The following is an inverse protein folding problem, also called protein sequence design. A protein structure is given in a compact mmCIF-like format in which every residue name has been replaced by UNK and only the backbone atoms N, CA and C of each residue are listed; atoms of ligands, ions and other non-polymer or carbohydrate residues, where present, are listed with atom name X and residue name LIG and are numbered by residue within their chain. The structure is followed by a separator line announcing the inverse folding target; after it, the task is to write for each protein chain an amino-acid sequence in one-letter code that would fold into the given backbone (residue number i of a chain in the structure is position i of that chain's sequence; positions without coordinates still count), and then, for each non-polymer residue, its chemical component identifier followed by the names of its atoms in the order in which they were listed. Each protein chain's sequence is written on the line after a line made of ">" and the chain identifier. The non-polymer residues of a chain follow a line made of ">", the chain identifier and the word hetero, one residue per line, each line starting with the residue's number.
data_IF_017487028586
#
_entry.id   IF_017487028586
#
_cell.length_a   1.000
_cell.length_b   1.000
_cell.length_c   1.000
_cell.angle_alpha   90.00
_cell.angle_beta   90.00
_cell.angle_gamma   90.00
#
_symmetry.space_group_name_H-M   'P 1'
#
loop_
_entity.id
_entity.type
_entity.pdbx_description
1 polymer ?
#
# COMPACT_ATOMS: atom_id res chain seq x y z
N UNK A 1 84.91 48.58 -8.85
CA UNK A 1 85.79 48.15 -10.03
C UNK A 1 84.74 47.57 -11.48
N UNK A 2 84.52 48.34 -11.86
CA UNK A 2 84.04 48.07 -13.40
C UNK A 2 84.30 48.14 -14.74
N UNK A 3 84.26 46.70 -15.12
CA UNK A 3 85.21 46.18 -16.43
C UNK A 3 84.17 45.01 -16.83
N UNK A 4 84.45 44.45 -17.63
CA UNK A 4 83.91 44.96 -19.15
C UNK A 4 82.91 44.38 -20.15
N UNK A 5 82.14 45.22 -21.07
CA UNK A 5 81.41 44.16 -21.88
C UNK A 5 82.28 44.01 -23.51
N UNK A 6 82.07 42.70 -23.99
CA UNK A 6 82.26 42.79 -25.27
C UNK A 6 81.20 43.02 -26.31
N UNK A 7 81.01 43.43 -27.84
CA UNK A 7 79.51 43.75 -27.95
C UNK A 7 79.76 42.69 -29.41
N UNK A 8 78.78 42.73 -30.18
CA UNK A 8 77.66 41.79 -30.90
C UNK A 8 77.99 41.19 -32.78
N UNK A 9 77.79 40.28 -32.05
CA UNK A 9 77.83 40.08 -34.24
C UNK A 9 76.60 39.15 -34.53
N UNK A 10 76.29 39.73 -35.78
CA UNK A 10 75.20 39.05 -36.61
C UNK A 10 75.11 39.47 -38.14
N UNK A 11 74.84 38.93 -39.04
CA UNK A 11 74.57 37.42 -39.25
C UNK A 11 75.29 37.38 -40.80
N UNK A 12 75.54 35.90 -41.06
CA UNK A 12 75.11 35.61 -42.30
C UNK A 12 74.65 34.13 -42.71
N UNK A 13 74.26 33.42 -43.96
CA UNK A 13 73.15 33.65 -44.65
C UNK A 13 72.98 32.10 -44.90
N UNK A 14 71.63 31.56 -45.01
CA UNK A 14 70.39 30.24 -46.42
C UNK A 14 71.39 29.43 -46.16
N UNK A 15 71.36 28.29 -46.00
CA UNK A 15 71.26 26.99 -46.52
C UNK A 15 69.96 26.47 -46.87
N UNK A 16 69.75 26.23 -48.24
CA UNK A 16 68.22 25.48 -48.61
C UNK A 16 68.45 24.56 -48.09
N UNK A 17 67.19 23.33 -47.83
CA UNK A 17 67.08 22.81 -46.86
C UNK A 17 65.46 22.21 -47.35
N UNK A 18 65.18 21.58 -48.62
CA UNK A 18 64.61 20.43 -48.82
C UNK A 18 63.32 20.35 -48.06
N UNK A 19 61.82 20.57 -48.46
CA UNK A 19 60.77 19.94 -48.74
C UNK A 19 60.76 18.32 -48.46
N UNK A 20 60.18 18.09 -46.53
CA UNK A 20 59.93 17.13 -46.77
C UNK A 20 58.72 16.67 -46.58
N UNK A 21 57.80 16.24 -47.26
CA UNK A 21 56.36 16.10 -47.33
C UNK A 21 55.89 15.82 -45.56
N UNK A 22 55.19 16.48 -45.35
CA UNK A 22 54.61 16.91 -43.99
C UNK A 22 53.57 16.05 -44.29
N UNK A 23 52.99 15.01 -43.30
CA UNK A 23 52.58 14.19 -43.15
C UNK A 23 51.31 14.41 -42.40
N UNK A 24 50.03 15.10 -42.56
CA UNK A 24 49.27 15.27 -41.92
C UNK A 24 48.92 14.62 -40.65
N UNK A 25 49.24 14.45 -39.41
CA UNK A 25 48.73 14.10 -38.40
C UNK A 25 47.39 14.93 -38.45
N UNK A 26 46.29 13.59 -38.24
CA UNK A 26 45.13 14.53 -38.46
C UNK A 26 45.18 14.54 -36.07
N UNK A 27 44.90 15.72 -35.88
CA UNK A 27 44.50 16.12 -34.65
C UNK A 27 43.30 15.17 -34.45
N UNK A 28 43.06 14.00 -33.44
CA UNK A 28 42.21 13.53 -33.08
C UNK A 28 41.28 14.55 -32.66
N UNK A 29 39.46 14.48 -33.34
CA UNK A 29 38.28 15.68 -32.91
C UNK A 29 38.30 15.42 -31.38
N UNK A 30 38.09 16.40 -31.08
CA UNK A 30 37.91 16.68 -29.34
C UNK A 30 37.02 15.38 -28.65
N UNK A 31 35.66 15.19 -29.52
CA UNK A 31 34.94 14.47 -29.13
C UNK A 31 35.31 12.82 -29.18
N UNK A 32 36.54 12.46 -30.06
CA UNK A 32 37.55 10.98 -29.43
C UNK A 32 38.13 10.78 -28.10
N UNK A 33 39.07 12.03 -27.73
CA UNK A 33 39.58 12.36 -26.44
C UNK A 33 38.41 12.11 -25.17
N UNK A 34 37.21 12.88 -25.73
CA UNK A 34 36.06 12.53 -24.04
C UNK A 34 35.53 11.26 -24.31
N UNK A 35 35.11 10.78 -25.51
CA UNK A 35 35.40 9.18 -25.57
C UNK A 35 36.19 7.91 -24.91
N UNK A 36 37.46 8.50 -25.61
CA UNK A 36 37.92 7.18 -24.58
C UNK A 36 38.78 7.82 -23.07
N UNK A 37 38.46 8.74 -22.94
CA UNK A 37 38.43 9.10 -21.37
C UNK A 37 37.14 8.53 -20.62
N UNK A 38 35.89 8.45 -20.97
CA UNK A 38 34.90 7.83 -20.25
C UNK A 38 34.69 6.41 -20.44
N UNK A 39 35.98 5.56 -21.43
CA UNK A 39 36.04 4.05 -21.26
C UNK A 39 36.66 3.66 -20.68
N UNK A 40 37.84 4.86 -20.89
CA UNK A 40 38.81 4.57 -19.13
C UNK A 40 38.16 4.99 -18.10
N UNK A 41 37.24 5.30 -17.87
CA UNK A 41 36.41 5.67 -16.33
C UNK A 41 35.68 4.13 -16.21
N UNK A 42 34.93 4.03 -17.14
CA UNK A 42 33.98 2.60 -17.30
C UNK A 42 35.17 1.35 -17.17
N UNK A 43 36.15 1.17 -17.39
CA UNK A 43 37.05 0.69 -17.25
C UNK A 43 37.69 0.41 -16.40
N UNK A 44 38.44 1.48 -16.07
CA UNK A 44 38.83 2.01 -14.16
C UNK A 44 37.62 1.49 -13.10
N UNK A 45 36.62 2.00 -13.44
CA UNK A 45 35.23 1.50 -12.64
C UNK A 45 34.99 -0.34 -12.39
N UNK A 46 35.13 -1.00 -13.56
CA UNK A 46 34.97 -2.14 -14.09
C UNK A 46 36.09 -3.30 -13.46
N UNK A 47 37.21 -2.20 -12.75
CA UNK A 47 38.67 -2.68 -12.52
C UNK A 47 38.54 -3.68 -11.43
N UNK A 48 39.31 -4.54 -11.23
CA UNK A 48 38.99 -5.83 -9.93
C UNK A 48 39.41 -4.64 -8.67
N UNK A 49 40.43 -4.19 -9.01
CA UNK A 49 40.45 -2.91 -7.75
C UNK A 49 39.33 -2.08 -7.03
N UNK A 50 38.38 -1.98 -8.23
CA UNK A 50 37.58 -0.97 -7.81
C UNK A 50 36.31 -1.97 -7.03
N UNK A 51 36.05 -3.35 -7.27
CA UNK A 51 35.19 -4.53 -6.95
C UNK A 51 35.87 -4.89 -5.62
N UNK A 52 37.05 -4.85 -5.64
CA UNK A 52 37.60 -5.00 -4.08
C UNK A 52 37.78 -3.79 -2.96
N UNK A 53 37.46 -2.85 -3.50
CA UNK A 53 37.35 -1.47 -3.17
C UNK A 53 36.17 -1.55 -2.58
N UNK A 54 35.68 -1.60 -3.30
CA UNK A 54 33.55 -1.92 -2.82
C UNK A 54 33.52 -2.54 -1.66
N UNK A 55 33.93 -3.66 -2.09
CA UNK A 55 33.70 -5.20 -0.97
C UNK A 55 34.49 -4.78 0.33
N UNK A 56 35.66 -4.31 0.39
CA UNK A 56 36.17 -3.59 2.04
C UNK A 56 35.56 -3.10 2.22
N UNK A 57 35.35 -1.55 1.39
CA UNK A 57 34.33 -0.32 1.71
C UNK A 57 32.88 -1.21 2.44
N UNK A 58 32.30 -1.83 1.59
CA UNK A 58 31.04 -2.71 2.47
C UNK A 58 31.18 -3.94 3.23
N UNK A 59 32.45 -4.25 3.44
CA UNK A 59 32.61 -5.19 4.95
C UNK A 59 33.06 -4.31 6.00
N UNK A 60 33.88 -3.29 5.73
CA UNK A 60 33.83 -2.13 6.90
C UNK A 60 32.43 -1.11 7.35
N UNK A 61 31.76 -1.47 6.65
CA UNK A 61 30.36 -0.36 6.84
C UNK A 61 29.82 -1.64 7.41
N UNK A 62 29.85 -2.50 6.78
CA UNK A 62 29.06 -4.32 7.78
C UNK A 62 29.27 -4.52 8.90
N UNK A 63 30.89 -3.96 9.04
CA UNK A 63 31.41 -3.80 10.47
C UNK A 63 31.06 -2.85 11.59
N UNK A 64 31.07 -1.82 10.71
CA UNK A 64 30.87 -0.23 11.88
C UNK A 64 29.37 0.09 11.88
N UNK A 65 28.71 -0.51 11.39
CA UNK A 65 27.19 -0.20 11.31
C UNK A 65 26.17 -1.03 12.94
N UNK A 66 26.18 -1.88 12.93
CA UNK A 66 26.08 -2.60 14.56
C UNK A 66 27.02 -1.67 15.47
N UNK A 67 28.20 -1.15 15.09
CA UNK A 67 28.60 -0.60 16.35
C UNK A 67 28.19 1.00 16.42
N UNK A 68 27.54 1.80 15.26
CA UNK A 68 27.21 2.93 15.29
C UNK A 68 25.52 2.96 15.53
N UNK A 69 24.93 1.90 15.14
CA UNK A 69 22.96 1.79 15.01
C UNK A 69 23.05 2.28 16.56
N UNK A 70 23.65 1.64 17.67
CA UNK A 70 22.79 2.15 18.93
C UNK A 70 23.38 3.73 19.35
N UNK A 71 23.78 4.64 18.47
CA UNK A 71 24.45 5.65 19.02
C UNK A 71 23.08 6.88 18.49
N UNK A 72 22.70 7.79 20.18
CA UNK A 72 21.69 8.56 19.67
C UNK A 72 22.09 9.98 18.84
N UNK A 73 21.78 10.86 18.72
CA UNK A 73 22.18 12.18 18.46
C UNK A 73 22.62 12.84 19.46
N UNK A 74 22.41 12.51 20.44
CA UNK A 74 22.71 13.22 21.63
C UNK A 74 24.08 12.17 22.17
N UNK A 75 24.18 11.68 22.42
CA UNK A 75 25.67 11.07 21.76
C UNK A 75 27.05 11.36 20.85
N UNK A 76 26.49 11.04 19.65
CA UNK A 76 27.35 11.66 18.76
C UNK A 76 27.70 13.30 19.30
N UNK A 77 26.80 14.40 19.51
CA UNK A 77 26.87 15.46 19.97
C UNK A 77 28.02 15.40 21.48
N UNK A 78 27.82 14.70 22.25
CA UNK A 78 28.46 14.08 23.61
C UNK A 78 29.86 13.54 23.26
N UNK A 79 30.23 12.92 22.65
CA UNK A 79 31.65 12.36 21.41
C UNK A 79 31.99 13.45 20.79
N UNK A 80 31.65 14.48 20.00
CA UNK A 80 31.86 15.39 19.51
C UNK A 80 32.56 16.30 20.59
N UNK A 81 32.23 17.23 21.71
CA UNK A 81 32.46 17.83 22.59
C UNK A 81 33.46 17.03 23.57
N UNK A 82 33.24 15.62 23.71
CA UNK A 82 34.55 15.32 24.29
C UNK A 82 35.49 15.35 23.74
N UNK A 83 35.64 15.27 22.12
CA UNK A 83 36.94 14.92 21.08
C UNK A 83 37.06 16.29 21.14
N UNK A 84 36.45 17.07 20.86
CA UNK A 84 36.59 18.97 20.52
C UNK A 84 37.37 19.31 22.25
N UNK A 85 37.11 19.12 23.21
CA UNK A 85 37.55 19.38 24.62
C UNK A 85 39.02 18.92 24.81
N UNK A 86 39.64 17.72 24.29
CA UNK A 86 40.16 17.00 24.08
C UNK A 86 41.23 17.54 23.50
N UNK A 87 40.82 17.79 22.27
CA UNK A 87 42.16 18.36 20.97
C UNK A 87 42.49 19.80 21.45
N UNK A 88 41.32 20.77 21.96
CA UNK A 88 41.71 22.04 22.31
C UNK A 88 42.18 22.22 23.71
N UNK A 89 41.93 21.66 24.75
CA UNK A 89 42.59 21.25 25.60
C UNK A 89 44.71 20.66 26.10
N UNK A 90 44.54 19.47 25.41
CA UNK A 90 45.75 19.53 24.53
C UNK A 90 46.21 20.47 23.87
N UNK A 91 45.75 21.06 22.84
CA UNK A 91 46.95 22.45 22.11
C UNK A 91 47.29 23.34 22.59
N UNK A 92 46.22 23.51 23.38
CA UNK A 92 46.43 25.02 24.36
C UNK A 92 46.79 24.86 25.51
N UNK A 93 47.33 23.37 26.20
CA UNK A 93 47.88 23.66 27.62
C UNK A 93 46.40 23.91 28.76
N UNK A 94 44.86 23.73 27.74
CA UNK A 94 44.29 24.19 29.52
C UNK A 94 43.36 23.04 29.93
N UNK A 95 43.89 22.94 31.33
CA UNK A 95 43.83 21.55 32.21
C UNK A 95 41.98 21.11 32.36
N UNK A 96 41.21 22.33 32.06
CA UNK A 96 40.18 22.31 32.84
C UNK A 96 39.41 21.88 31.39
N UNK A 97 39.67 22.13 30.67
CA UNK A 97 39.31 20.95 28.71
C UNK A 97 39.21 19.30 29.06
N UNK A 98 40.83 19.38 29.15
CA UNK A 98 41.23 17.74 29.84
C UNK A 98 40.48 17.12 30.95
N UNK A 99 39.95 18.28 31.70
CA UNK A 99 39.51 17.24 32.97
C UNK A 99 37.71 17.20 32.37
N UNK A 100 37.48 18.26 31.25
CA UNK A 100 35.75 17.71 30.81
C UNK A 100 35.81 16.45 29.72
N UNK A 101 36.85 16.94 29.17
CA UNK A 101 37.31 15.44 28.13
C UNK A 101 37.29 14.11 29.16
N UNK A 102 37.97 13.85 29.82
CA UNK A 102 37.82 12.59 30.65
C UNK A 102 36.67 12.58 31.39
N UNK A 103 35.97 13.65 32.14
CA UNK A 103 34.99 13.46 32.53
C UNK A 103 34.10 12.88 31.17
N UNK A 104 33.74 13.24 30.35
CA UNK A 104 33.08 13.17 28.77
C UNK A 104 33.12 11.50 28.40
N UNK A 105 34.53 11.00 28.79
CA UNK A 105 34.81 9.89 28.08
C UNK A 105 34.43 8.43 29.30
N UNK A 106 34.66 9.03 30.00
CA UNK A 106 34.00 8.09 31.15
C UNK A 106 32.41 7.92 31.45
N UNK A 107 31.84 8.86 30.92
CA UNK A 107 30.24 9.05 31.35
C UNK A 107 29.87 8.23 29.59
N UNK A 108 30.62 8.16 28.90
CA UNK A 108 30.13 7.57 27.26
C UNK A 108 30.62 5.88 27.70
N UNK A 109 31.88 5.78 28.38
CA UNK A 109 32.18 4.26 28.45
C UNK A 109 31.44 3.57 29.78
N UNK A 110 30.70 4.45 30.67
CA UNK A 110 29.74 4.18 30.99
C UNK A 110 28.20 3.65 30.25
N UNK A 111 27.81 4.69 29.41
CA UNK A 111 26.99 4.34 28.85
C UNK A 111 27.13 3.21 27.66
N UNK A 112 28.43 2.85 27.10
CA UNK A 112 28.66 1.91 26.58
C UNK A 112 28.28 0.80 27.34
N UNK A 113 28.65 0.60 28.50
CA UNK A 113 28.62 -0.60 29.47
C UNK A 113 27.39 -1.35 29.66
N UNK A 114 26.48 -0.05 29.82
CA UNK A 114 24.94 -0.28 29.82
C UNK A 114 24.30 -1.13 28.99
N UNK A 115 24.69 -0.73 27.27
CA UNK A 115 24.22 -1.09 26.11
C UNK A 115 24.87 -2.31 25.80
N UNK A 116 26.56 -3.07 25.95
CA UNK A 116 27.31 -4.12 25.74
C UNK A 116 26.32 -5.15 26.76
N UNK A 117 26.00 -5.63 25.95
CA UNK A 117 25.03 -7.20 26.60
C UNK A 117 24.41 -8.11 25.28
N UNK A 118 24.89 -9.25 25.04
CA UNK A 118 24.05 -10.06 24.23
C UNK A 118 23.10 -10.73 24.98
N UNK A 119 21.77 -9.85 24.63
CA UNK A 119 20.38 -10.27 25.10
C UNK A 119 19.93 -11.19 23.78
N UNK A 120 19.56 -12.59 24.60
CA UNK A 120 18.86 -13.64 23.88
C UNK A 120 17.58 -13.62 23.91
N UNK A 121 16.76 -13.11 23.19
CA UNK A 121 15.10 -13.54 23.42
C UNK A 121 14.72 -14.45 22.42
N UNK A 122 13.56 -15.28 23.12
CA UNK A 122 12.93 -15.92 21.48
C UNK A 122 11.94 -15.66 22.56
N UNK A 123 10.57 -14.33 21.40
CA UNK A 123 9.27 -13.86 21.81
C UNK A 123 8.42 -14.47 20.67
N UNK A 124 7.36 -14.39 21.29
CA UNK A 124 6.21 -15.31 20.37
C UNK A 124 5.17 -13.93 20.57
N UNK A 125 4.30 -13.44 18.82
CA UNK A 125 3.57 -12.67 19.63
C UNK A 125 2.82 -13.22 18.22
N UNK A 126 1.30 -13.82 19.19
CA UNK A 126 0.52 -13.97 18.84
C UNK A 126 -0.78 -13.14 19.13
N UNK A 127 -1.97 -13.63 18.10
CA UNK A 127 -2.87 -12.59 17.77
C UNK A 127 -4.22 -13.19 18.24
N UNK A 128 -4.98 -13.43 19.02
CA UNK A 128 -6.64 -14.06 19.52
C UNK A 128 -7.21 -13.95 17.97
N UNK A 129 -7.02 -12.88 17.14
CA UNK A 129 -8.15 -12.89 15.99
C UNK A 129 -7.20 -12.10 15.19
N UNK A 130 -7.25 -12.52 13.46
CA UNK A 130 -6.20 -11.75 12.62
C UNK A 130 -7.28 -10.16 12.22
N UNK A 131 -8.40 -10.84 12.43
CA UNK A 131 -9.80 -10.36 11.94
C UNK A 131 -11.03 -10.04 12.77
N UNK A 132 -11.09 -8.64 13.03
CA UNK A 132 -12.22 -8.38 14.45
C UNK A 132 -12.93 -7.11 13.96
N UNK A 133 -14.16 -7.39 13.88
CA UNK A 133 -15.44 -6.04 13.50
C UNK A 133 -14.97 -4.97 14.58
N UNK A 134 -15.45 -3.27 13.80
CA UNK A 134 -15.19 -2.80 14.78
C UNK A 134 -16.08 -2.16 15.72
N UNK A 135 -14.96 -2.07 17.02
CA UNK A 135 -15.81 -1.82 18.43
C UNK A 135 -15.76 -3.47 19.09
N UNK A 136 -15.21 -4.13 18.28
CA UNK A 136 -15.15 -5.54 18.93
C UNK A 136 -13.67 -6.09 19.66
N UNK A 137 -13.41 -6.84 20.72
CA UNK A 137 -12.17 -6.49 21.40
C UNK A 137 -10.92 -7.24 20.90
N UNK A 138 -10.13 -6.83 20.26
CA UNK A 138 -8.88 -7.06 19.86
C UNK A 138 -7.84 -7.24 20.85
N UNK A 139 -7.58 -8.80 21.20
CA UNK A 139 -6.32 -9.20 22.31
C UNK A 139 -4.94 -9.71 21.42
N UNK A 140 -4.00 -8.90 21.97
CA UNK A 140 -2.51 -9.65 21.40
C UNK A 140 -2.04 -10.23 22.68
N UNK A 141 -1.66 -11.31 22.72
CA UNK A 141 -0.88 -12.19 23.56
C UNK A 141 0.63 -12.08 23.29
N UNK A 142 1.79 -12.06 24.40
CA UNK A 142 2.94 -11.63 23.80
C UNK A 142 3.96 -13.03 24.77
N UNK A 143 4.39 -13.54 24.22
CA UNK A 143 5.78 -14.41 25.24
C UNK A 143 6.68 -14.54 25.19
N UNK A 144 7.32 -14.48 25.97
CA UNK A 144 9.01 -14.02 25.84
C UNK A 144 10.12 -15.11 26.88
N UNK A 145 10.51 -15.67 26.12
CA UNK A 145 11.57 -16.72 26.59
C UNK A 145 13.08 -16.12 26.46
N UNK A 146 13.13 -16.54 28.10
CA UNK A 146 14.88 -16.09 28.26
C UNK A 146 15.70 -17.12 27.54
N UNK A 147 16.16 -16.91 26.24
CA UNK A 147 17.50 -17.91 25.53
C UNK A 147 18.84 -18.04 26.29
N UNK A 148 18.94 -17.19 26.70
CA UNK A 148 20.51 -16.99 27.32
C UNK A 148 20.60 -17.58 29.13
N UNK A 149 22.29 -18.43 28.60
CA UNK A 149 22.52 -18.77 29.91
C UNK A 149 23.14 -18.54 31.25
N UNK A 150 22.61 -17.11 30.86
CA UNK A 150 23.07 -16.14 32.06
C UNK A 150 21.93 -15.03 32.18
N UNK A 151 20.95 -14.58 33.64
CA UNK A 151 20.20 -13.92 33.92
C UNK A 151 20.64 -12.99 33.32
N UNK A 152 19.15 -12.60 32.78
CA UNK A 152 18.76 -11.34 31.93
C UNK A 152 18.67 -10.29 32.90
N UNK A 153 18.73 -8.78 32.50
CA UNK A 153 18.87 -7.45 33.06
C UNK A 153 17.43 -7.01 32.88
N UNK A 154 16.23 -6.34 33.68
CA UNK A 154 14.98 -5.74 33.08
C UNK A 154 15.61 -4.69 32.12
N UNK A 155 14.77 -4.74 31.24
CA UNK A 155 14.26 -4.38 29.69
C UNK A 155 13.23 -3.95 29.62
N UNK A 156 12.53 -3.28 28.59
CA UNK A 156 11.43 -2.40 27.96
C UNK A 156 11.08 -3.20 26.67
N UNK A 157 10.34 -4.05 26.55
CA UNK A 157 9.71 -4.71 24.82
C UNK A 157 8.21 -3.61 24.62
N UNK A 158 8.77 -3.09 23.08
CA UNK A 158 7.80 -2.26 22.82
C UNK A 158 7.13 -2.86 21.73
N UNK A 159 5.72 -2.53 21.64
CA UNK A 159 4.91 -3.48 20.27
C UNK A 159 4.30 -2.31 19.79
N UNK A 160 4.92 -2.01 18.34
CA UNK A 160 3.60 -1.24 17.97
C UNK A 160 3.10 -1.88 17.19
N UNK A 161 1.76 -0.96 17.31
CA UNK A 161 0.42 -1.18 16.94
C UNK A 161 -0.63 0.12 16.17
N UNK A 162 -0.33 -0.13 15.01
CA UNK A 162 -0.54 1.07 13.99
C UNK A 162 0.22 2.43 14.40
N UNK A 163 -0.12 3.61 15.44
CA UNK A 163 0.61 5.12 15.71
C UNK A 163 0.80 4.60 16.95
N UNK A 164 0.38 3.96 17.73
CA UNK A 164 0.46 3.63 18.88
C UNK A 164 1.97 2.44 19.46
N UNK A 165 2.36 2.67 20.72
CA UNK A 165 3.29 1.41 20.83
C UNK A 165 2.97 1.32 22.26
N UNK A 166 2.58 -0.39 22.13
CA UNK A 166 2.97 -0.65 23.89
C UNK A 166 4.03 -1.44 24.31
N UNK A 167 4.24 -0.96 25.53
CA UNK A 167 5.55 -0.92 26.13
C UNK A 167 5.62 -1.65 27.11
N UNK A 168 5.86 -3.02 27.55
CA UNK A 168 5.74 -4.00 28.29
C UNK A 168 6.99 -3.59 29.14
N UNK A 169 7.09 -3.60 30.71
CA UNK A 169 8.64 -3.77 31.22
C UNK A 169 9.17 -5.48 31.97
N UNK A 170 9.85 -5.54 31.65
CA UNK A 170 10.31 -7.20 31.88
C UNK A 170 11.43 -6.91 33.11
N UNK A 171 11.42 -7.95 34.59
CA UNK A 171 11.81 -7.70 35.50
C UNK A 171 13.05 -8.66 34.65
N UNK A 172 13.68 -8.61 35.64
CA UNK A 172 15.10 -9.80 35.58
C UNK A 172 14.85 -10.88 35.70
N UNK A 173 15.30 -11.52 34.31
CA UNK A 173 14.72 -13.21 33.84
C UNK A 173 15.62 -14.10 34.07
N UNK A 174 15.22 -15.40 34.68
CA UNK A 174 16.60 -15.89 35.04
C UNK A 174 16.86 -16.65 33.31
N UNK A 175 17.83 -17.55 33.56
CA UNK A 175 17.76 -18.78 32.67
C UNK A 175 16.00 -19.69 32.26
N UNK A 176 15.90 -19.94 31.22
CA UNK A 176 14.40 -20.32 30.63
C UNK A 176 13.16 -19.78 31.49
N UNK A 177 13.29 -18.93 31.93
CA UNK A 177 11.89 -18.07 32.40
C UNK A 177 11.42 -17.71 31.62
N UNK A 178 9.68 -17.54 31.74
CA UNK A 178 8.99 -17.54 30.36
C UNK A 178 8.07 -15.72 31.23
N UNK A 179 7.84 -15.36 30.66
CA UNK A 179 6.85 -13.92 30.63
C UNK A 179 5.97 -13.89 29.84
N UNK A 180 4.71 -13.66 30.03
CA UNK A 180 3.80 -13.14 29.06
C UNK A 180 2.80 -12.35 30.00
N UNK A 181 2.66 -11.47 28.49
CA UNK A 181 1.43 -10.23 28.99
C UNK A 181 0.60 -10.26 27.39
N UNK A 182 -0.63 -9.55 28.07
CA UNK A 182 -1.69 -9.38 26.89
C UNK A 182 -2.16 -8.21 26.87
N UNK A 183 -2.38 -7.64 25.83
CA UNK A 183 -2.84 -6.52 25.79
C UNK A 183 -3.92 -6.11 24.91
N UNK A 184 -4.72 -5.11 24.72
CA UNK A 184 -6.02 -4.91 24.51
C UNK A 184 -5.46 -4.39 22.73
N UNK A 185 -5.94 -4.30 21.96
CA UNK A 185 -5.80 -3.12 20.67
C UNK A 185 -7.17 -2.60 20.60
N UNK A 186 -7.11 -1.09 19.94
CA UNK A 186 -8.22 -0.24 20.24
C UNK A 186 -8.61 -0.22 18.57
N UNK A 187 -9.68 -0.55 18.50
CA UNK A 187 -10.64 -1.32 17.10
C UNK A 187 -11.82 -0.13 17.08
N UNK A 188 -11.33 1.41 17.56
CA UNK A 188 -12.75 2.12 17.20
C UNK A 188 -13.34 2.68 16.02
N UNK A 189 -11.93 2.55 15.27
CA UNK A 189 -12.76 2.82 13.56
C UNK A 189 -11.67 1.72 12.63
N UNK A 190 -12.34 1.53 11.78
CA UNK A 190 -11.68 -0.01 10.84
C UNK A 190 -9.93 0.42 9.83
N UNK A 191 -9.55 -0.55 10.05
CA UNK A 191 -8.27 -0.22 9.42
C UNK A 191 -7.67 -1.32 9.26
N UNK A 192 -6.19 -1.09 8.52
CA UNK A 192 -5.38 -2.57 8.60
C UNK A 192 -4.50 -1.85 9.59
N UNK A 193 -3.85 -2.71 10.60
CA UNK A 193 -3.33 -2.45 11.85
C UNK A 193 -2.27 -3.43 11.59
N UNK A 194 -1.04 -2.95 11.98
CA UNK A 194 0.66 -3.77 11.21
C UNK A 194 0.58 -3.79 13.28
N UNK A 195 0.35 -5.15 13.96
CA UNK A 195 0.92 -5.24 14.79
C UNK A 195 2.46 -5.82 14.87
N UNK A 196 3.23 -5.11 15.80
CA UNK A 196 4.84 -5.48 15.70
C UNK A 196 5.44 -4.71 14.61
N UNK A 197 6.51 -5.43 14.22
CA UNK A 197 7.58 -6.33 14.90
C UNK A 197 7.67 -5.76 16.37
N UNK A 198 7.72 -6.81 17.06
CA UNK A 198 8.60 -6.81 19.01
C UNK A 198 9.52 -6.28 18.90
N UNK A 199 9.84 -5.03 19.33
CA UNK A 199 11.28 -4.80 19.76
C UNK A 199 12.11 -5.08 21.04
N UNK A 200 12.92 -5.16 21.61
CA UNK A 200 13.56 -5.10 22.70
C UNK A 200 14.50 -3.43 22.40
N UNK A 201 14.07 -2.76 23.61
CA UNK A 201 14.84 -1.38 23.94
C UNK A 201 15.64 -1.07 24.85
N UNK A 202 16.74 -1.32 24.60
CA UNK A 202 17.85 -1.01 25.88
C UNK A 202 18.72 0.58 25.39
N UNK A 203 18.40 1.33 26.46
CA UNK A 203 18.91 2.78 26.82
C UNK A 203 19.72 2.59 28.21
N UNK A 204 20.40 3.55 27.72
CA UNK A 204 21.36 3.97 29.09
C UNK A 204 20.40 5.05 29.83
N UNK A 205 20.73 5.49 30.97
CA UNK A 205 20.13 6.74 31.68
C UNK A 205 20.55 8.21 31.28
N UNK A 206 21.75 8.05 30.55
CA UNK A 206 21.57 9.34 29.75
C UNK A 206 21.21 9.41 28.58
N UNK A 207 21.16 8.61 28.17
CA UNK A 207 20.33 8.86 26.74
C UNK A 207 21.08 9.00 25.46
N UNK A 208 22.59 8.66 25.59
CA UNK A 208 23.53 8.52 24.61
C UNK A 208 23.36 7.32 23.47
N UNK A 209 23.07 5.99 23.71
CA UNK A 209 22.82 4.98 23.43
C UNK A 209 21.61 4.43 23.82
N UNK A 210 20.76 3.88 22.44
CA UNK A 210 19.89 2.93 22.60
C UNK A 210 20.01 2.38 21.35
N UNK A 211 20.19 0.80 22.05
CA UNK A 211 19.98 -0.23 20.62
C UNK A 211 18.54 -0.51 21.09
N UNK A 212 18.32 -0.85 19.92
CA UNK A 212 17.28 -2.00 19.70
C UNK A 212 17.18 -3.22 18.88
N UNK A 213 16.37 -4.08 19.20
CA UNK A 213 16.84 -5.10 18.21
C UNK A 213 14.82 -5.64 18.05
N UNK A 214 14.68 -6.17 16.81
CA UNK A 214 13.57 -6.91 16.06
C UNK A 214 13.48 -8.55 16.60
N UNK A 215 12.63 -8.70 16.76
CA UNK A 215 12.41 -10.37 17.34
C UNK A 215 11.69 -10.83 16.70
N UNK A 216 10.55 -10.27 16.00
CA UNK A 216 9.34 -10.99 15.56
C UNK A 216 9.26 -10.21 13.76
N UNK A 217 8.38 -10.66 13.05
CA UNK A 217 7.60 -10.06 12.16
C UNK A 217 6.71 -9.47 12.58
N UNK A 218 6.26 -8.49 11.97
CA UNK A 218 4.59 -7.43 12.22
C UNK A 218 3.87 -8.64 11.75
N UNK A 219 2.73 -8.28 12.07
CA UNK A 219 1.22 -9.30 11.90
C UNK A 219 0.37 -8.34 11.48
N UNK A 220 -0.23 -8.33 10.70
CA UNK A 220 -1.88 -7.82 9.87
C UNK A 220 -2.82 -8.24 10.80
N UNK A 221 -3.43 -7.10 11.49
CA UNK A 221 -4.96 -7.28 12.29
C UNK A 221 -5.51 -6.27 10.90
N UNK A 222 -7.03 -6.73 10.99
CA UNK A 222 -7.79 -6.69 10.04
C UNK A 222 -9.06 -5.94 10.52
N UNK A 223 -9.31 -4.40 10.61
CA UNK A 223 -10.39 -4.17 11.44
C UNK A 223 -11.55 -3.97 10.71
N UNK A 224 -12.65 -4.70 10.35
CA UNK A 224 -13.49 -4.48 9.42
C UNK A 224 -14.72 -3.80 9.35
N UNK A 225 -15.35 -3.40 8.72
CA UNK A 225 -16.66 -2.25 8.92
C UNK A 225 -18.03 -3.46 9.59
N UNK A 226 -18.48 -2.44 10.26
CA UNK A 226 -20.12 -3.01 11.00
C UNK A 226 -21.04 -3.27 9.55
N UNK A 227 -21.34 -4.70 9.39
CA UNK A 227 -21.96 -4.89 8.64
C UNK A 227 -23.44 -5.41 8.78
N UNK A 228 -24.53 -5.60 8.25
CA UNK A 228 -25.83 -5.89 8.87
C UNK A 228 -25.83 -6.97 7.75
N UNK A 229 -26.65 -8.23 8.03
CA UNK A 229 -27.61 -9.14 7.59
C UNK A 229 -28.64 -8.72 7.04
N UNK A 230 -28.66 -8.87 5.85
CA UNK A 230 -29.66 -8.92 5.31
C UNK A 230 -31.26 -10.36 4.80
N UNK A 231 -32.32 -9.68 5.40
CA UNK A 231 -33.09 -11.06 5.60
C UNK A 231 -33.19 -11.70 4.25
N UNK A 232 -33.55 -12.41 4.17
CA UNK A 232 -33.99 -13.83 2.95
C UNK A 232 -35.01 -13.66 2.32
N UNK A 233 -35.56 -12.13 3.00
CA UNK A 233 -37.09 -11.84 2.14
C UNK A 233 -37.09 -10.81 1.42
N UNK A 234 -35.58 -10.26 1.23
CA UNK A 234 -35.21 -9.16 0.60
C UNK A 234 -34.59 -9.58 -0.86
N UNK A 235 -35.02 -11.17 -1.63
CA UNK A 235 -35.24 -11.12 -2.83
C UNK A 235 -35.68 -10.51 -4.09
N UNK A 236 -36.22 -9.82 -4.17
CA UNK A 236 -36.62 -8.37 -5.13
C UNK A 236 -36.02 -7.84 -5.63
N UNK A 237 -35.06 -7.29 -4.69
CA UNK A 237 -33.81 -6.10 -4.87
C UNK A 237 -32.79 -7.43 -5.99
N UNK A 238 -32.39 -8.37 -5.54
CA UNK A 238 -31.27 -8.81 -5.96
C UNK A 238 -31.92 -10.61 -6.97
N UNK A 239 -32.78 -11.18 -6.44
CA UNK A 239 -33.02 -12.43 -6.80
C UNK A 239 -33.89 -12.29 -8.26
N UNK A 240 -35.00 -11.02 -8.45
CA UNK A 240 -35.59 -10.56 -9.56
C UNK A 240 -34.67 -10.37 -11.24
N UNK A 241 -33.13 -10.38 -10.73
CA UNK A 241 -31.87 -10.11 -11.66
C UNK A 241 -31.67 -11.51 -12.12
N UNK A 242 -31.79 -12.58 -11.86
CA UNK A 242 -31.77 -13.97 -12.23
C UNK A 242 -32.84 -13.77 -13.53
N UNK A 243 -33.93 -13.14 -13.41
CA UNK A 243 -35.00 -13.09 -14.58
C UNK A 243 -34.58 -11.67 -15.45
N UNK A 244 -33.57 -11.40 -15.16
CA UNK A 244 -33.16 -10.31 -16.55
C UNK A 244 -31.73 -11.30 -17.05
N UNK A 245 -31.75 -12.39 -17.48
CA UNK A 245 -31.55 -12.38 -18.37
C UNK A 245 -31.55 -11.26 -20.01
N UNK A 246 -30.27 -10.52 -19.94
CA UNK A 246 -30.32 -9.34 -21.22
C UNK A 246 -30.66 -10.44 -21.96
N UNK A 247 -31.62 -10.71 -22.82
CA UNK A 247 -31.85 -11.43 -23.99
C UNK A 247 -30.81 -11.18 -25.11
N UNK A 248 -30.10 -10.81 -24.92
CA UNK A 248 -28.84 -10.60 -26.32
C UNK A 248 -28.94 -11.77 -26.72
N UNK A 249 -29.68 -12.33 -27.98
CA UNK A 249 -29.38 -13.69 -28.53
C UNK A 249 -28.01 -13.31 -29.28
N UNK A 250 -27.26 -14.28 -29.11
CA UNK A 250 -25.95 -14.56 -29.72
C UNK A 250 -26.11 -15.43 -30.58
N UNK A 251 -25.28 -15.79 -31.80
CA UNK A 251 -24.78 -17.32 -32.59
C UNK A 251 -23.45 -17.82 -32.16
N UNK A 252 -23.32 -17.55 -30.94
CA UNK A 252 -22.18 -18.47 -30.11
C UNK A 252 -22.29 -17.99 -28.42
N UNK A 253 -23.01 -19.33 -27.89
CA UNK A 253 -22.15 -19.69 -26.23
C UNK A 253 -23.58 -20.33 -25.89
N UNK A 254 -22.99 -21.76 -25.23
CA UNK A 254 -23.32 -22.52 -24.11
C UNK A 254 -24.98 -22.90 -24.05
N UNK A 255 -26.04 -21.84 -24.16
CA UNK A 255 -27.58 -22.59 -23.91
C UNK A 255 -27.91 -22.92 -25.54
N UNK A 256 -28.33 -23.71 -25.48
CA UNK A 256 -29.41 -23.99 -26.34
C UNK A 256 -30.74 -23.32 -26.45
N UNK A 257 -31.26 -22.15 -27.22
CA UNK A 257 -32.70 -21.68 -27.07
C UNK A 257 -33.58 -22.33 -28.16
N UNK A 258 -33.30 -21.95 -28.96
CA UNK A 258 -34.39 -22.07 -30.33
C UNK A 258 -33.63 -22.50 -31.33
N UNK A 259 -34.31 -23.06 -32.73
CA UNK A 259 -34.24 -23.20 -33.81
C UNK A 259 -34.74 -22.21 -34.65
N UNK A 260 -34.15 -21.19 -35.61
CA UNK A 260 -34.57 -20.30 -36.55
C UNK A 260 -33.80 -20.68 -37.70
N UNK A 261 -34.58 -20.12 -38.70
CA UNK A 261 -33.91 -20.15 -40.35
C UNK A 261 -32.09 -19.63 -40.00
N UNK A 262 -31.82 -20.35 -41.34
CA UNK A 262 -30.24 -19.48 -41.43
C UNK A 262 -30.34 -18.22 -42.32
N UNK A 263 -29.67 -17.32 -42.37
CA UNK A 263 -29.53 -16.26 -42.66
C UNK A 263 -28.06 -15.81 -42.86
N UNK A 264 -27.68 -16.02 -44.54
CA UNK A 264 -26.58 -15.11 -44.84
C UNK A 264 -26.10 -14.44 -44.20
N UNK A 265 -24.59 -15.30 -43.29
CA UNK A 265 -23.57 -14.06 -42.33
C UNK A 265 -23.74 -15.23 -41.02
N UNK A 266 -24.62 -16.47 -40.78
CA UNK A 266 -24.54 -16.95 -39.51
C UNK A 266 -23.45 -18.19 -40.07
N UNK A 267 -22.77 -18.31 -38.90
CA UNK A 267 -21.64 -19.51 -38.98
C UNK A 267 -22.35 -21.04 -38.89
N UNK A 268 -21.63 -21.46 -39.90
CA UNK A 268 -22.55 -23.43 -40.55
C UNK A 268 -21.97 -23.95 -39.79
N UNK A 269 -21.56 -24.12 -38.75
CA UNK A 269 -21.06 -25.34 -37.76
C UNK A 269 -22.44 -25.12 -36.13
N UNK A 270 -23.07 -24.09 -36.73
CA UNK A 270 -24.29 -24.17 -35.87
C UNK A 270 -25.05 -24.43 -36.71
N UNK A 271 -25.18 -25.20 -38.04
CA UNK A 271 -26.74 -25.38 -38.46
C UNK A 271 -27.09 -26.56 -37.68
N UNK A 272 -28.10 -27.33 -37.57
CA UNK A 272 -28.83 -28.71 -37.10
C UNK A 272 -29.10 -28.67 -38.08
N UNK A 273 -28.67 -29.99 -38.48
CA UNK A 273 -28.60 -31.04 -39.78
C UNK A 273 -29.51 -31.60 -39.66
N UNK A 274 -30.06 -31.79 -38.32
CA UNK A 274 -31.19 -33.67 -37.93
C UNK A 274 -32.74 -32.78 -38.44
N UNK A 275 -33.02 -31.40 -37.99
CA UNK A 275 -33.62 -30.04 -38.14
C UNK A 275 -33.98 -29.55 -39.55
N UNK A 276 -32.78 -29.47 -40.18
CA UNK A 276 -32.56 -29.27 -41.51
C UNK A 276 -32.98 -29.98 -42.90
N UNK A 277 -32.60 -31.03 -42.31
CA UNK A 277 -33.05 -32.70 -43.21
C UNK A 277 -34.83 -32.76 -43.32
N UNK A 278 -35.06 -32.73 -42.20
CA UNK A 278 -36.71 -33.01 -41.65
C UNK A 278 -37.59 -31.48 -42.11
N UNK A 279 -37.36 -30.58 -42.51
CA UNK A 279 -38.18 -29.00 -42.96
C UNK A 279 -37.68 -28.90 -44.60
N UNK A 280 -36.36 -29.15 -44.75
CA UNK A 280 -35.93 -28.91 -45.90
C UNK A 280 -35.22 -27.76 -46.26
N UNK A 281 -34.76 -26.75 -45.50
CA UNK A 281 -34.36 -25.52 -45.02
C UNK A 281 -33.55 -25.16 -43.94
N UNK A 282 -32.31 -24.73 -44.08
CA UNK A 282 -31.18 -24.74 -42.93
C UNK A 282 -31.41 -24.05 -41.86
N UNK A 283 -31.64 -24.88 -40.80
CA UNK A 283 -31.89 -24.53 -39.74
C UNK A 283 -30.55 -24.25 -38.97
N UNK A 284 -30.57 -23.01 -37.94
CA UNK A 284 -29.17 -22.91 -37.20
C UNK A 284 -30.16 -22.77 -35.38
N UNK A 285 -29.22 -23.45 -34.75
CA UNK A 285 -28.82 -23.02 -33.37
C UNK A 285 -28.49 -21.83 -33.12
N UNK A 286 -29.74 -21.36 -32.16
CA UNK A 286 -29.67 -20.16 -31.72
C UNK A 286 -29.40 -20.22 -30.34
N UNK A 287 -28.40 -19.38 -29.56
CA UNK A 287 -27.98 -19.84 -28.60
C UNK A 287 -28.48 -18.28 -28.00
N UNK A 288 -28.56 -18.24 -26.01
CA UNK A 288 -29.04 -17.36 -25.57
C UNK A 288 -27.90 -17.33 -24.26
N UNK A 289 -27.43 -16.02 -24.61
CA UNK A 289 -25.72 -15.51 -23.85
C UNK A 289 -26.85 -15.30 -22.64
N UNK A 290 -26.31 -17.13 -21.52
CA UNK A 290 -26.68 -16.60 -19.94
C UNK A 290 -25.27 -15.47 -19.54
N UNK A 291 -25.49 -14.31 -19.56
CA UNK A 291 -24.85 -13.10 -18.75
C UNK A 291 -25.23 -13.82 -17.29
N UNK A 292 -24.13 -14.03 -16.68
CA UNK A 292 -24.39 -13.73 -15.14
C UNK A 292 -24.43 -12.39 -15.07
N UNK A 293 -25.67 -12.16 -13.78
CA UNK A 293 -25.81 -10.73 -13.58
C UNK A 293 -24.31 -10.57 -12.70
N UNK A 294 -23.81 -9.28 -13.20
CA UNK A 294 -22.82 -8.70 -12.92
C UNK A 294 -23.37 -7.49 -11.84
N UNK A 295 -22.84 -7.69 -10.82
CA UNK A 295 -23.04 -6.23 -9.81
C UNK A 295 -22.18 -5.39 -9.76
N UNK A 296 -22.17 -4.14 -9.83
CA UNK A 296 -21.23 -3.46 -9.59
C UNK A 296 -21.56 -2.25 -8.86
N UNK A 297 -20.54 -2.57 -7.58
CA UNK A 297 -20.36 -2.01 -6.32
C UNK A 297 -19.09 -0.51 -6.39
N UNK A 298 -19.95 0.63 -6.59
CA UNK A 298 -19.21 1.93 -6.71
C UNK A 298 -19.48 2.68 -5.35
N UNK A 299 -17.59 2.91 -4.74
CA UNK A 299 -17.93 3.74 -3.38
C UNK A 299 -17.06 5.14 -3.80
N UNK A 300 -17.06 6.14 -3.44
CA UNK A 300 -16.67 7.63 -3.60
C UNK A 300 -15.87 7.63 -2.40
N UNK A 301 -14.27 8.08 -2.62
CA UNK A 301 -13.21 8.35 -1.83
C UNK A 301 -13.20 9.13 -1.22
N UNK A 302 -13.49 10.42 -1.98
CA UNK A 302 -12.93 11.92 -2.48
C UNK A 302 -14.09 12.41 -0.70
N UNK A 303 -13.31 13.05 -0.16
CA UNK A 303 -13.76 13.84 0.93
C UNK A 303 -15.13 15.11 0.98
N UNK A 304 -14.71 15.54 -0.36
CA UNK A 304 -15.94 16.05 -0.55
C UNK A 304 -17.27 16.02 -0.95
N UNK A 305 -16.93 14.47 -1.29
CA UNK A 305 -18.82 13.72 -1.41
C UNK A 305 -19.27 13.65 -0.09
N UNK A 306 -18.73 13.68 0.98
CA UNK A 306 -19.42 13.72 2.23
C UNK A 306 -19.37 14.83 3.14
N UNK A 307 -20.18 14.97 3.90
CA UNK A 307 -20.16 15.81 4.84
C UNK A 307 -19.80 15.68 6.26
N UNK A 308 -19.82 14.42 6.23
CA UNK A 308 -18.75 14.20 7.94
C UNK A 308 -18.20 12.93 7.86
N UNK A 309 -17.08 12.46 8.11
CA UNK A 309 -16.30 11.53 7.95
C UNK A 309 -17.07 9.86 8.60
N UNK A 310 -17.71 10.07 9.05
CA UNK A 310 -19.04 8.71 9.98
C UNK A 310 -19.92 8.98 8.97
N UNK A 311 -19.81 9.51 7.78
CA UNK A 311 -20.90 9.31 6.39
C UNK A 311 -20.05 8.36 5.52
N UNK A 312 -18.40 8.44 5.69
CA UNK A 312 -17.84 8.21 4.45
C UNK A 312 -17.98 6.28 5.20
N UNK A 313 -17.81 6.08 6.37
CA UNK A 313 -17.93 4.77 7.02
C UNK A 313 -18.97 3.73 6.93
N UNK A 314 -20.28 5.07 6.74
CA UNK A 314 -21.56 4.38 6.62
C UNK A 314 -22.24 3.83 5.43
N UNK A 315 -21.30 4.71 4.83
CA UNK A 315 -21.62 3.98 2.81
C UNK A 315 -20.60 2.89 2.49
N UNK A 316 -19.48 2.68 3.46
CA UNK A 316 -18.43 1.35 3.30
C UNK A 316 -19.11 0.02 4.19
N UNK A 317 -20.15 0.51 5.23
CA UNK A 317 -20.66 -0.38 5.96
C UNK A 317 -21.66 -1.21 4.87
N UNK A 318 -22.80 0.01 4.25
CA UNK A 318 -23.70 -0.41 3.40
C UNK A 318 -23.41 -1.07 2.09
N UNK A 319 -21.93 -0.93 1.52
CA UNK A 319 -21.46 -1.31 0.67
C UNK A 319 -21.11 -2.87 1.31
N UNK A 320 -20.38 -2.85 2.41
CA UNK A 320 -19.95 -4.16 2.72
C UNK A 320 -21.23 -5.19 3.00
N UNK A 321 -22.15 -4.66 3.43
CA UNK A 321 -23.36 -5.43 4.09
C UNK A 321 -24.31 -5.97 2.31
N UNK A 322 -24.44 -5.13 1.55
CA UNK A 322 -25.00 -5.35 0.24
C UNK A 322 -23.87 -6.19 -0.56
N UNK A 323 -22.50 -5.76 -0.91
CA UNK A 323 -21.83 -7.00 -1.03
C UNK A 323 -21.77 -8.28 -0.56
N UNK A 324 -21.81 -8.41 0.62
CA UNK A 324 -21.60 -9.64 1.93
C UNK A 324 -23.14 -10.69 1.02
N UNK A 325 -23.75 -9.67 0.88
CA UNK A 325 -25.36 -10.37 0.45
C UNK A 325 -25.34 -10.88 -1.00
N UNK A 326 -24.50 -10.30 -1.68
CA UNK A 326 -24.93 -10.46 -3.46
C UNK A 326 -23.50 -11.95 -3.67
N UNK A 327 -22.35 -11.56 -2.63
CA UNK A 327 -21.78 -12.51 -2.80
C UNK A 327 -22.55 -14.28 -2.03
N UNK A 328 -23.02 -14.07 -0.63
CA UNK A 328 -24.03 -15.51 -0.72
C UNK A 328 -25.12 -15.85 -1.41
N UNK A 329 -25.47 -14.62 -2.38
CA UNK A 329 -26.47 -15.28 -3.67
C UNK A 329 -25.84 -15.14 -4.70
N UNK A 330 -24.60 -15.98 -4.57
CA UNK A 330 -23.66 -16.46 -5.44
C UNK A 330 -23.22 -15.37 -6.58
N UNK A 331 -23.66 -14.34 -6.89
CA UNK A 331 -23.82 -12.91 -8.00
C UNK A 331 -21.52 -12.99 -8.24
N UNK A 332 -22.05 -12.37 -9.29
CA UNK A 332 -20.54 -11.50 -10.01
C UNK A 332 -20.15 -10.59 -9.45
N UNK A 333 -19.76 -9.92 -8.34
CA UNK A 333 -19.71 -8.73 -7.55
C UNK A 333 -18.66 -8.08 -8.24
N UNK A 334 -18.23 -6.96 -8.65
CA UNK A 334 -17.56 -6.26 -8.80
C UNK A 334 -17.50 -5.26 -8.14
N UNK A 335 -16.60 -4.36 -7.07
CA UNK A 335 -16.42 -3.39 -6.48
C UNK A 335 -15.11 -2.07 -6.73
N UNK A 336 -15.66 -1.00 -6.93
CA UNK A 336 -14.86 -0.23 -7.36
C UNK A 336 -14.39 1.17 -5.91
N UNK A 337 -13.70 1.59 -5.59
CA UNK A 337 -12.85 2.59 -4.90
C UNK A 337 -12.76 3.80 -6.51
N UNK A 338 -12.71 5.03 -6.14
CA UNK A 338 -12.44 6.17 -6.41
C UNK A 338 -10.99 5.79 -7.18
N UNK A 339 -10.18 5.34 -6.43
CA UNK A 339 -8.65 4.97 -6.32
C UNK A 339 -8.26 3.51 -7.02
N UNK A 340 -8.97 2.69 -6.88
CA UNK A 340 -8.40 0.91 -6.99
C UNK A 340 -10.41 0.35 -7.19
N UNK A 341 -9.69 -1.10 -7.90
CA UNK A 341 -10.75 -2.21 -7.64
C UNK A 341 -10.22 -2.54 -6.58
N UNK A 342 -11.41 -3.33 -5.81
CA UNK A 342 -11.09 -3.91 -4.35
C UNK A 342 -11.80 -5.46 -4.85
N UNK A 343 -10.55 -6.72 -4.37
CA UNK A 343 -11.12 -8.06 -4.28
C UNK A 343 -12.59 -8.23 -3.72
N UNK A 344 -13.15 -8.40 -4.32
CA UNK A 344 -14.42 -9.51 -4.08
C UNK A 344 -14.78 -10.59 -4.06
N UNK A 345 -13.94 -11.23 -4.30
CA UNK A 345 -14.39 -13.05 -4.42
C UNK A 345 -14.73 -13.79 -3.90
N UNK A 346 -14.56 -13.36 -2.00
CA UNK A 346 -15.37 -14.01 -1.13
C UNK A 346 -15.58 -12.80 -0.05
N UNK A 347 -16.32 -13.03 0.68
CA UNK A 347 -17.09 -12.09 1.69
C UNK A 347 -15.68 -11.62 2.67
N UNK A 348 -14.34 -12.66 2.60
CA UNK A 348 -13.82 -12.08 3.56
C UNK A 348 -12.52 -11.53 2.94
N UNK A 349 -12.29 -11.46 1.37
CA UNK A 349 -11.74 -10.36 0.60
C UNK A 349 -12.11 -9.39 0.63
N UNK A 350 -13.72 -9.10 0.45
CA UNK A 350 -14.17 -7.94 0.22
C UNK A 350 -14.17 -6.94 1.83
N UNK A 351 -14.24 -7.61 2.44
CA UNK A 351 -14.13 -6.61 4.62
C UNK A 351 -12.72 -6.45 4.67
N UNK A 352 -11.77 -7.70 3.92
CA UNK A 352 -10.36 -6.83 3.83
C UNK A 352 -10.10 -5.86 3.42
N UNK A 353 -10.34 -5.81 1.77
CA UNK A 353 -10.39 -4.74 1.37
C UNK A 353 -10.73 -3.42 1.55
N UNK A 354 -12.11 -3.31 2.47
CA UNK A 354 -12.68 -2.43 3.18
C UNK A 354 -12.24 -2.02 3.84
N UNK A 355 -11.55 -2.74 4.87
CA UNK A 355 -11.10 -1.80 5.99
C UNK A 355 -9.75 -0.93 6.02
N UNK A 356 -9.06 -1.67 4.41
CA UNK A 356 -7.71 -0.37 3.98
C UNK A 356 -8.53 0.51 3.31
N UNK A 357 -10.01 0.94 2.89
CA UNK A 357 -10.20 2.45 1.79
C UNK A 357 -9.86 3.20 3.02
N UNK A 358 -9.40 4.69 2.48
CA UNK A 358 -9.20 5.81 3.23
C UNK A 358 -9.84 6.50 2.35
N UNK A 359 -10.04 8.18 2.98
CA UNK A 359 -10.14 9.32 2.17
C UNK A 359 -9.15 9.67 1.29
N UNK A 360 -9.35 10.05 0.04
CA UNK A 360 -8.35 10.80 -1.07
C UNK A 360 -8.76 12.09 -1.45
N UNK A 361 -8.16 13.09 -1.61
CA UNK A 361 -8.59 13.90 -2.28
C UNK A 361 -7.54 14.12 -3.54
N UNK A 362 -6.90 13.25 -3.69
CA UNK A 362 -6.29 12.88 -5.22
C UNK A 362 -7.20 12.28 -6.16
N UNK A 363 -8.44 11.54 -6.10
CA UNK A 363 -9.36 10.92 -7.05
C UNK A 363 -10.72 11.30 -7.85
N UNK A 364 -10.75 11.11 -8.82
CA UNK A 364 -12.13 11.35 -9.39
C UNK A 364 -13.59 11.54 -8.20
N UNK A 365 -14.09 12.29 -8.41
CA UNK A 365 -15.17 12.55 -7.68
C UNK A 365 -16.45 11.62 -8.08
N UNK A 366 -17.75 11.40 -8.21
CA UNK A 366 -18.89 10.56 -7.93
C UNK A 366 -18.55 10.02 -9.71
N UNK A 367 -18.73 11.31 -10.25
CA UNK A 367 -18.65 11.22 -12.25
C UNK A 367 -17.39 10.64 -12.69
N UNK A 368 -16.36 10.47 -12.17
CA UNK A 368 -15.28 9.73 -12.76
C UNK A 368 -15.33 8.36 -12.14
N UNK A 369 -15.97 8.16 -11.05
CA UNK A 369 -16.00 6.70 -10.50
C UNK A 369 -17.07 6.07 -11.54
N UNK A 370 -18.01 6.69 -11.92
CA UNK A 370 -19.58 5.69 -12.42
C UNK A 370 -18.65 5.90 -14.19
N UNK A 371 -18.10 6.82 -14.41
CA UNK A 371 -17.71 6.40 -15.70
C UNK A 371 -16.29 5.16 -16.35
N UNK A 372 -15.92 5.13 -14.89
CA UNK A 372 -15.18 4.14 -15.15
C UNK A 372 -16.13 2.72 -14.97
N UNK A 373 -16.56 2.68 -13.94
CA UNK A 373 -17.23 1.54 -13.75
C UNK A 373 -17.83 0.98 -14.93
N UNK A 374 -18.50 2.06 -16.21
CA UNK A 374 -19.63 2.01 -17.03
C UNK A 374 -18.62 1.46 -18.11
N UNK A 375 -17.82 1.76 -18.48
CA UNK A 375 -16.41 1.57 -19.25
C UNK A 375 -15.78 0.30 -18.78
N UNK A 376 -15.72 0.10 -18.06
CA UNK A 376 -14.65 -1.57 -17.60
C UNK A 376 -15.91 -2.71 -17.33
N UNK A 377 -17.00 -2.61 -17.14
CA UNK A 377 -18.08 -3.61 -16.81
C UNK A 377 -19.29 -2.82 -18.16
N UNK A 378 -19.01 -2.76 -19.12
CA UNK A 378 -20.48 -2.24 -19.81
C UNK A 378 -21.64 -3.01 -19.56
N UNK A 379 -21.41 -4.53 -19.20
CA UNK A 379 -22.42 -5.61 -19.14
C UNK A 379 -22.99 -5.59 -17.41
N UNK A 380 -22.86 -4.50 -16.48
CA UNK A 380 -23.43 -5.02 -15.37
C UNK A 380 -24.70 -4.60 -15.37
N UNK A 381 -25.40 -5.73 -14.82
CA UNK A 381 -27.06 -5.47 -14.61
C UNK A 381 -27.32 -4.37 -13.79
N UNK A 382 -26.62 -4.57 -12.62
CA UNK A 382 -27.21 -3.71 -11.58
C UNK A 382 -25.83 -2.35 -10.93
N UNK A 383 -26.00 -1.46 -10.97
CA UNK A 383 -25.13 -0.65 -10.12
C UNK A 383 -25.16 0.21 -9.40
N UNK A 384 -24.66 -0.14 -7.44
CA UNK A 384 -24.86 0.61 -6.78
C UNK A 384 -23.95 1.36 -6.67
N UNK A 385 -24.04 3.06 -6.05
CA UNK A 385 -23.04 3.88 -5.99
C UNK A 385 -23.39 4.28 -4.45
N UNK A 386 -22.42 4.70 -3.92
CA UNK A 386 -22.32 4.58 -2.54
C UNK A 386 -21.70 6.23 -2.51
N UNK A 387 -22.21 7.36 -1.81
CA UNK A 387 -21.14 8.69 -1.61
C UNK A 387 -22.26 9.30 -0.24
N UNK A 388 -22.06 10.27 -0.10
CA UNK A 388 -22.25 11.16 1.15
C UNK A 388 -23.32 12.35 0.56
N UNK A 389 -23.30 12.79 1.65
CA UNK A 389 -24.16 14.33 1.61
C UNK A 389 -24.05 15.45 0.51
N UNK A 390 -22.49 15.41 0.73
CA UNK A 390 -21.67 16.71 -0.04
C UNK A 390 -21.93 16.37 -2.35
N UNK A 391 -22.98 15.17 -1.94
CA UNK A 391 -22.71 14.51 -3.64
C UNK A 391 -24.81 15.51 -3.37
N UNK A 392 -24.42 16.62 -4.82
CA UNK A 392 -25.98 16.88 -5.32
C UNK A 392 -26.94 16.07 -6.46
N UNK A 393 -27.93 15.96 -6.35
CA UNK A 393 -28.43 15.36 -7.67
C UNK A 393 -28.16 15.27 -8.84
N UNK A 394 -27.85 16.60 -9.30
CA UNK A 394 -27.13 17.15 -10.57
C UNK A 394 -26.12 16.28 -10.63
N UNK A 395 -24.98 16.09 -10.01
CA UNK A 395 -23.72 15.19 -10.04
C UNK A 395 -24.18 13.79 -10.30
N UNK A 396 -25.37 13.34 -9.27
CA UNK A 396 -25.82 12.40 -9.28
C UNK A 396 -26.23 11.69 -10.68
N UNK A 397 -27.12 12.31 -11.28
CA UNK A 397 -27.80 12.54 -13.17
C UNK A 397 -26.66 12.82 -13.70
N UNK A 398 -25.18 13.39 -13.53
CA UNK A 398 -24.41 13.40 -14.40
C UNK A 398 -23.63 12.06 -14.19
N UNK A 399 -23.66 11.01 -13.30
CA UNK A 399 -22.78 10.06 -12.83
C UNK A 399 -23.80 8.89 -13.80
N UNK A 400 -25.21 9.09 -13.10
CA UNK A 400 -25.75 7.77 -14.03
C UNK A 400 -26.03 7.50 -15.42
N UNK A 401 -25.78 8.90 -16.11
CA UNK A 401 -25.34 8.94 -17.23
C UNK A 401 -24.53 8.22 -17.83
N UNK A 402 -23.68 8.47 -17.37
CA UNK A 402 -22.41 7.19 -17.49
C UNK A 402 -22.47 6.05 -17.54
N UNK A 403 -23.41 5.17 -16.93
CA UNK A 403 -23.55 3.96 -16.56
C UNK A 403 -24.40 3.33 -17.33
N UNK A 404 -24.15 2.02 -18.03
CA UNK A 404 -24.95 1.07 -19.02
C UNK A 404 -26.62 1.43 -19.00
N UNK A 405 -27.28 1.75 -20.43
CA UNK A 405 -28.45 2.13 -19.73
C UNK A 405 -29.29 0.88 -19.89
N UNK A 406 -29.13 -0.45 -19.78
CA UNK A 406 -29.94 -1.59 -19.37
C UNK A 406 -29.58 -1.74 -18.02
N UNK A 407 -28.66 -1.30 -17.33
CA UNK A 407 -28.34 -1.33 -15.62
C UNK A 407 -29.70 -1.02 -14.74
N UNK A 408 -30.25 -1.16 -14.02
CA UNK A 408 -30.63 -0.66 -12.78
C UNK A 408 -29.85 -0.50 -11.80
N UNK A 409 -29.38 1.01 -11.38
CA UNK A 409 -29.33 2.22 -11.01
C UNK A 409 -29.64 2.42 -9.85
N UNK A 410 -28.77 1.98 -8.50
CA UNK A 410 -29.32 2.70 -7.12
C UNK A 410 -28.06 3.43 -6.80
N UNK A 411 -28.71 4.36 -6.31
CA UNK A 411 -27.61 5.82 -5.33
C UNK A 411 -27.37 5.40 -3.90
N UNK A 412 -26.93 5.13 -3.00
CA UNK A 412 -26.84 4.82 -1.71
C UNK A 412 -26.13 5.79 -1.21
N UNK A 413 -26.72 7.24 -0.71
CA UNK A 413 -26.14 8.37 0.26
C UNK A 413 -26.58 8.53 1.60
N UNK A 414 -25.28 8.33 2.57
CA UNK A 414 -25.04 8.61 3.53
C UNK A 414 -25.15 9.77 4.00
N UNK A 415 -26.52 10.49 4.87
CA UNK A 415 -26.83 11.31 5.38
C UNK A 415 -27.28 11.05 6.64
N UNK A 416 -26.11 11.64 7.95
CA UNK A 416 -26.15 11.80 9.06
C UNK A 416 -27.28 12.35 9.48
N UNK A 417 -28.03 12.09 10.60
CA UNK A 417 -29.23 12.95 11.18
C UNK A 417 -30.66 12.74 10.73
N UNK A 418 -30.64 12.60 9.51
CA UNK A 418 -31.50 12.39 8.78
C UNK A 418 -32.57 11.13 8.78
N UNK A 419 -33.77 11.18 8.34
CA UNK A 419 -34.48 9.60 8.33
C UNK A 419 -34.20 9.18 6.71
N UNK A 420 -34.35 7.92 7.14
CA UNK A 420 -34.15 7.00 5.45
C UNK A 420 -35.32 7.48 4.67
N UNK A 421 -35.04 7.49 3.39
CA UNK A 421 -35.86 8.29 2.52
C UNK A 421 -35.57 7.07 1.19
N UNK A 422 -36.22 6.93 0.10
CA UNK A 422 -35.91 6.43 -1.07
C UNK A 422 -37.06 7.38 -1.69
N UNK A 423 -35.94 7.79 -3.23
CA UNK A 423 -37.07 8.58 -3.97
C UNK A 423 -36.77 8.47 -5.46
N UNK A 424 -37.08 8.25 -6.47
CA UNK A 424 -37.01 7.69 -8.01
C UNK A 424 -36.25 9.05 -8.63
N UNK A 425 -35.07 9.31 -9.17
CA UNK A 425 -34.56 9.79 -9.94
C UNK A 425 -34.60 9.60 -11.44
N UNK A 426 -35.41 9.44 -12.06
CA UNK A 426 -35.05 9.50 -13.60
C UNK A 426 -34.96 7.80 -13.41
N UNK A 427 -33.64 7.47 -14.09
CA UNK A 427 -33.30 5.74 -14.39
C UNK A 427 -32.58 5.20 -12.87
N UNK A 428 -32.64 6.54 -12.10
CA UNK A 428 -31.73 5.70 -10.57
C UNK A 428 -32.82 5.88 -9.61
N UNK A 429 -32.37 4.85 -8.69
CA UNK A 429 -33.03 5.15 -7.39
C UNK A 429 -32.64 5.62 -6.57
N UNK A 430 -32.57 7.15 -5.80
CA UNK A 430 -31.85 7.61 -4.77
C UNK A 430 -32.43 6.92 -3.27
N UNK A 431 -31.45 6.70 -2.28
CA UNK A 431 -31.75 6.37 -0.99
C UNK A 431 -30.79 6.69 -0.23
N UNK A 432 -31.71 7.66 0.54
CA UNK A 432 -31.07 8.04 1.74
C UNK A 432 -30.41 7.17 2.67
N UNK A 433 -29.90 7.26 3.41
CA UNK A 433 -29.50 5.97 5.20
C UNK A 433 -28.72 6.99 5.98
N UNK A 434 -29.73 7.32 7.26
CA UNK A 434 -29.00 7.80 8.23
C UNK A 434 -27.49 6.55 8.83
N UNK A 435 -28.02 5.36 8.62
CA UNK A 435 -26.79 4.41 9.40
C UNK A 435 -27.14 3.06 8.63
N UNK A 436 -26.19 2.09 9.06
CA UNK A 436 -26.14 1.13 8.16
C UNK A 436 -27.48 -0.44 8.73
N UNK A 437 -27.66 0.09 10.28
CA UNK A 437 -29.23 -0.26 10.54
C UNK A 437 -30.00 -0.34 10.33
N UNK A 438 -30.15 0.97 9.52
CA UNK A 438 -31.80 1.09 8.64
C UNK A 438 -31.62 0.34 7.13
N UNK A 439 -30.54 -0.16 6.94
CA UNK A 439 -30.39 -0.53 5.68
C UNK A 439 -31.65 -2.01 5.42
N UNK A 440 -31.61 -3.03 6.08
CA UNK A 440 -32.22 -4.00 5.73
C UNK A 440 -34.01 -3.21 5.80
N UNK A 441 -34.65 -2.42 6.19
CA UNK A 441 -35.71 -1.65 6.50
C UNK A 441 -35.84 -0.63 4.77
N UNK A 442 -35.06 -0.43 3.97
CA UNK A 442 -34.82 0.40 3.22
C UNK A 442 -34.90 -0.16 1.84
N UNK A 443 -34.01 -1.38 1.98
CA UNK A 443 -33.44 -2.89 1.20
C UNK A 443 -35.07 -2.94 0.64
N UNK A 444 -35.58 -3.48 1.45
CA UNK A 444 -37.29 -3.66 1.24
C UNK A 444 -37.74 -2.91 1.02
N UNK A 445 -38.08 -1.43 0.88
CA UNK A 445 -38.48 -0.32 0.39
C UNK A 445 -38.51 -0.46 -1.00
N UNK A 446 -36.88 -0.50 -1.29
CA UNK A 446 -36.74 -0.39 -2.59
C UNK A 446 -37.46 -1.65 -4.19
N UNK A 447 -37.34 -2.88 -3.02
CA UNK A 447 -37.78 -3.74 -3.90
C UNK A 447 -39.15 -4.12 -3.73
N UNK A 448 -39.80 -3.09 -3.27
CA UNK A 448 -41.42 -2.74 -3.83
C UNK A 448 -42.19 -1.76 -4.64
N UNK A 449 -40.81 -0.97 -4.56
CA UNK A 449 -41.10 -0.32 -6.24
C UNK A 449 -40.44 -0.61 -7.44
#
# INVERSE_FOLDING_TARGET
>A
MTQVVPPPSVPAPEAEEQETPRERRRLPRPRQVVAGARERLRAAADSQLAHDARRTVARGVRAVVPVLAPVTWLGWVALGITVAALVVGVTLEWVELVVIAIAGGVLLAIAIGYVIGRTMYRIELDLAYTRVVVGERALGRIEIHSASSRPLMPATIEVPVGSAVASFHLPRMQPRDVHEDVFAIPTSRRAVLQVGPVRSVKGDPLGLLRRQVRWTEPVELFVHPRTVQLEETAPGLIRDLEGITTRDLTNSDIAFHALRDYVAGDDRRYIHWKSSARTGQLMVRQFEQTRRSVLALGLSTNPDDYGDPDELETAISVLGSLGLQAIRDEMDVVVRTSRRSLPATNGKRLLDGLSGVASSQRHDRLVGLAGEIGREHPGASVVMLHVGRGVDVATVRRATALLPSQARILVFQAVTGTKARVQPLGPATLVQLPSVTELPRVVRAVSEL
#
